data_IF_796896660405
#
_entry.id   IF_796896660405
#
_cell.length_a   1.000
_cell.length_b   1.000
_cell.length_c   1.000
_cell.angle_alpha   90.00
_cell.angle_beta   90.00
_cell.angle_gamma   90.00
#
_symmetry.space_group_name_H-M   'P 1'
#
loop_
_entity.id
_entity.type
_entity.pdbx_description
1 polymer ?
#
# COMPACT_ATOMS: atom_id res chain seq x y z
N UNK A 1 7.61 -7.34 -10.69
CA UNK A 1 6.97 -5.89 -9.95
C UNK A 1 6.42 -4.99 -9.24
N UNK A 2 6.82 -3.93 -8.13
CA UNK A 2 6.25 -3.85 -6.81
C UNK A 2 4.56 -2.88 -7.73
N UNK A 3 4.21 -2.88 -8.36
CA UNK A 3 2.88 -2.60 -8.89
C UNK A 3 2.04 -3.53 -9.33
N UNK A 4 2.47 -4.91 -9.26
CA UNK A 4 1.80 -6.24 -9.85
C UNK A 4 1.84 -6.70 -8.46
N UNK A 5 2.72 -6.83 -7.80
CA UNK A 5 2.60 -7.24 -5.87
C UNK A 5 1.60 -6.71 -4.94
N UNK A 6 1.40 -5.51 -5.44
CA UNK A 6 0.25 -4.75 -4.94
C UNK A 6 -1.37 -5.21 -5.11
N UNK A 7 -0.82 -5.08 -6.44
CA UNK A 7 -2.40 -5.24 -7.12
C UNK A 7 -2.72 -6.90 -6.55
N UNK A 8 -2.08 -7.59 -6.76
CA UNK A 8 -2.47 -9.13 -6.13
C UNK A 8 -2.73 -9.32 -4.47
N UNK A 9 -2.00 -8.21 -4.09
CA UNK A 9 -2.27 -8.34 -2.38
C UNK A 9 -3.46 -7.29 -2.32
N UNK A 10 -3.89 -6.90 -2.93
CA UNK A 10 -5.42 -6.09 -2.75
C UNK A 10 -6.34 -7.02 -3.50
N UNK A 11 -5.96 -7.33 -4.67
CA UNK A 11 -7.06 -8.52 -4.99
C UNK A 11 -7.36 -9.38 -3.94
N UNK A 12 -5.97 -10.24 -3.58
CA UNK A 12 -6.35 -11.59 -2.80
C UNK A 12 -7.05 -10.52 -0.82
N UNK A 13 -6.98 -9.65 -0.79
CA UNK A 13 -7.01 -9.29 0.47
C UNK A 13 -5.86 -8.94 1.53
N UNK A 14 -4.47 -9.39 1.28
CA UNK A 14 -3.31 -9.58 1.56
C UNK A 14 -3.26 -8.31 2.27
N UNK A 15 -3.33 -8.43 3.82
CA UNK A 15 -2.58 -6.92 4.28
C UNK A 15 -0.84 -6.67 4.15
N UNK A 16 -0.61 -5.70 3.56
CA UNK A 16 0.52 -5.28 2.94
C UNK A 16 1.38 -3.45 4.19
N UNK A 17 2.65 -3.54 3.59
CA UNK A 17 3.48 -2.35 4.22
C UNK A 17 3.83 -2.01 2.58
N UNK A 18 3.76 -0.84 2.45
CA UNK A 18 4.07 0.39 2.29
C UNK A 18 5.56 0.90 2.52
N UNK A 19 6.15 0.44 1.71
CA UNK A 19 8.21 1.74 1.83
C UNK A 19 7.95 2.24 0.81
N UNK A 20 8.73 3.71 1.59
CA UNK A 20 8.34 4.89 0.50
C UNK A 20 9.84 5.29 0.97
N UNK A 21 11.05 5.84 -0.32
CA UNK A 21 12.10 6.37 -0.38
C UNK A 21 12.34 7.07 1.00
N UNK A 22 11.26 8.34 1.47
CA UNK A 22 12.06 9.07 2.50
C UNK A 22 11.72 8.74 3.83
N UNK A 23 11.88 6.84 3.71
CA UNK A 23 11.36 6.50 5.02
C UNK A 23 10.10 6.32 5.62
N UNK A 24 9.03 6.39 5.29
CA UNK A 24 7.92 6.57 5.54
C UNK A 24 7.11 5.14 4.86
N UNK A 25 6.27 5.01 6.00
CA UNK A 25 5.69 3.70 5.36
C UNK A 25 4.00 3.82 6.00
N UNK A 26 3.69 2.79 5.18
CA UNK A 26 1.73 3.00 5.16
C UNK A 26 1.57 1.57 5.37
N UNK A 27 0.56 1.00 6.02
CA UNK A 27 0.23 0.30 6.39
C UNK A 27 -1.07 -0.11 5.50
N UNK A 28 -1.61 -0.99 4.98
CA UNK A 28 -2.72 -0.96 3.92
C UNK A 28 -3.73 -2.65 4.65
N UNK A 29 -4.02 -2.36 5.43
CA UNK A 29 -5.00 -3.54 6.08
C UNK A 29 -6.18 -3.99 5.69
N UNK A 30 -6.51 -2.92 5.03
CA UNK A 30 -8.13 -3.50 4.18
C UNK A 30 -8.10 -2.92 2.92
N UNK A 31 -8.55 -3.66 1.58
CA UNK A 31 -8.23 -3.30 0.31
C UNK A 31 -8.83 -2.06 0.26
N UNK A 32 -10.17 -1.94 0.95
CA UNK A 32 -10.83 -0.70 0.98
C UNK A 32 -10.33 0.55 1.17
N UNK A 33 -9.23 0.55 1.83
CA UNK A 33 -8.55 1.93 1.88
C UNK A 33 -7.26 1.86 1.31
N UNK A 34 -7.32 1.28 -0.13
CA UNK A 34 -6.48 1.83 -1.00
C UNK A 34 -6.93 1.33 -2.38
N UNK A 35 -6.12 2.83 -3.11
CA UNK A 35 -7.17 2.54 -4.59
C UNK A 35 -5.39 3.02 -5.50
N UNK A 36 -5.22 1.72 -6.03
CA UNK A 36 -3.78 1.82 -6.52
C UNK A 36 -4.34 2.55 -8.56
N UNK A 37 -3.51 3.38 -8.47
CA UNK A 37 -3.52 4.03 -9.85
C UNK A 37 -2.68 3.26 -10.92
N UNK A 38 -2.00 4.14 -12.16
CA UNK A 38 -1.04 3.92 -13.05
C UNK A 38 -0.22 4.63 -12.56
N UNK A 39 0.34 5.77 -12.21
CA UNK A 39 1.71 6.46 -11.66
C UNK A 39 1.21 6.64 -9.90
N UNK A 40 0.21 6.54 -9.31
CA UNK A 40 0.07 6.70 -7.74
C UNK A 40 -1.25 5.63 -7.39
N UNK A 41 -0.56 5.76 -5.96
CA UNK A 41 -1.46 4.79 -5.15
C UNK A 41 -1.90 6.26 -3.64
N UNK A 42 -2.99 5.69 -3.55
CA UNK A 42 -3.96 6.29 -2.27
C UNK A 42 -4.36 5.58 -1.64
N UNK A 43 -3.44 5.80 0.35
CA UNK A 43 -3.96 5.08 1.13
C UNK A 43 -4.74 5.70 2.14
N UNK A 44 -5.83 5.29 2.45
CA UNK A 44 -6.31 6.02 3.40
C UNK A 44 -6.04 5.41 4.90
N UNK A 45 -5.42 6.31 6.20
CA UNK A 45 -5.18 5.90 7.06
C UNK A 45 -6.09 5.64 8.22
N UNK A 46 -5.67 4.89 9.39
CA UNK A 46 -6.16 5.17 10.67
C UNK A 46 -7.06 6.26 11.14
N UNK A 47 -6.73 7.63 10.71
CA UNK A 47 -7.27 8.74 10.68
C UNK A 47 -8.35 8.85 9.41
N UNK A 48 -8.76 8.55 8.58
CA UNK A 48 -9.71 8.80 7.83
C UNK A 48 -8.93 9.74 6.54
N UNK A 49 -7.25 9.95 6.41
CA UNK A 49 -6.64 11.14 5.40
C UNK A 49 -6.11 9.93 4.72
N UNK A 50 -6.46 10.14 3.54
CA UNK A 50 -5.82 10.24 2.03
C UNK A 50 -4.25 10.37 2.35
N UNK A 51 -3.44 9.22 1.65
CA UNK A 51 -2.07 9.87 1.41
C UNK A 51 -1.87 9.38 -0.13
N UNK A 52 -1.39 10.36 -1.35
CA UNK A 52 -1.22 10.32 -2.18
C UNK A 52 0.10 9.86 -2.41
N UNK A 53 0.43 8.60 -3.13
CA UNK A 53 2.43 8.04 -2.80
C UNK A 53 2.50 7.99 -4.70
N UNK A 54 3.32 8.71 -4.99
CA UNK A 54 3.93 8.44 -6.41
C UNK A 54 4.82 6.91 -6.14
N UNK A 55 4.48 5.95 -7.36
CA UNK A 55 4.67 4.51 -7.22
C UNK A 55 6.51 4.91 -7.48
N UNK A 56 6.80 6.03 -8.21
CA UNK A 56 7.98 5.97 -8.57
C UNK A 56 9.05 6.48 -7.04
N UNK A 57 8.82 6.73 -6.22
CA UNK A 57 9.28 6.98 -5.23
C UNK A 57 9.00 5.71 -4.00
N UNK A 58 7.82 4.82 -4.67
CA UNK A 58 8.01 3.60 -3.50
C UNK A 58 9.56 2.68 -3.96
N UNK A 59 10.05 1.99 -2.39
CA UNK A 59 11.04 1.22 -2.73
C UNK A 59 10.41 -0.32 -2.33
N UNK A 60 9.39 -0.54 -1.95
CA UNK A 60 8.97 -1.33 -1.54
C UNK A 60 7.76 -2.17 -1.66
N UNK A 61 7.25 -2.87 -1.28
CA UNK A 61 6.11 -3.42 -0.44
C UNK A 61 6.36 -5.23 0.32
N UNK A 62 5.93 -5.05 1.81
CA UNK A 62 5.88 -6.18 2.73
C UNK A 62 4.65 -6.47 3.12
N UNK A 63 4.24 -7.94 2.50
CA UNK A 63 3.23 -8.54 3.41
C UNK A 63 3.06 -8.57 5.00
N UNK A 64 2.28 -8.20 5.94
CA UNK A 64 1.57 -7.98 7.13
C UNK A 64 1.67 -9.55 7.25
N UNK A 65 1.65 -9.93 8.23
CA UNK A 65 1.60 -11.61 8.70
C UNK A 65 0.44 -11.23 9.65
N UNK A 66 -0.59 -12.33 9.42
CA UNK A 66 -2.06 -11.61 9.69
C UNK A 66 -2.21 -12.20 11.36
N UNK A 67 -2.73 -11.08 12.00
CA UNK A 67 -2.96 -11.41 13.50
C UNK A 67 -3.23 -12.85 13.63
N UNK A 68 -2.77 -13.08 15.19
CA UNK A 68 -3.33 -14.53 15.61
C UNK A 68 -3.63 -14.56 17.24
#
# INVERSE_FOLDING_TARGET
MTRDRMQIAINEGIPFLIRMADGEKYEVTDRLNVALGKTHVVVIDKRDLPHILPLLTMTGISYLKPAK
#
